data_IF_246229284777
#
_entry.id   IF_246229284777
#
_cell.length_a   1.000
_cell.length_b   1.000
_cell.length_c   1.000
_cell.angle_alpha   90.00
_cell.angle_beta   90.00
_cell.angle_gamma   90.00
#
_symmetry.space_group_name_H-M   'P 1'
#
loop_
_entity.id
_entity.type
_entity.pdbx_description
1 polymer ?
#
# COMPACT_ATOMS: atom_id res chain seq x y z
N UNK A 1 16.71 2.03 -25.10
CA UNK A 1 16.20 1.40 -24.54
C UNK A 1 16.43 1.71 -23.20
N UNK A 2 17.17 2.38 -22.86
CA UNK A 2 17.30 2.41 -21.24
C UNK A 2 16.55 3.97 -21.27
N UNK A 3 17.01 5.17 -21.94
CA UNK A 3 16.04 6.58 -21.35
C UNK A 3 14.89 6.10 -21.62
N UNK A 4 14.04 5.08 -22.01
CA UNK A 4 12.63 5.07 -22.38
C UNK A 4 12.81 4.35 -21.38
N UNK A 5 12.88 3.19 -19.98
CA UNK A 5 12.47 2.72 -18.97
C UNK A 5 12.72 3.85 -17.91
N UNK A 6 13.79 4.73 -18.10
CA UNK A 6 13.92 5.65 -17.43
C UNK A 6 13.02 7.03 -17.27
N UNK A 7 12.60 7.40 -18.62
CA UNK A 7 11.30 8.27 -18.58
C UNK A 7 9.87 7.65 -18.02
N UNK A 8 9.65 6.31 -18.42
CA UNK A 8 8.38 5.86 -17.95
C UNK A 8 8.48 5.74 -16.12
N UNK A 9 9.72 5.39 -15.58
CA UNK A 9 10.05 5.07 -14.34
C UNK A 9 9.45 6.66 -13.82
N UNK A 10 10.16 7.57 -14.20
CA UNK A 10 10.03 9.20 -14.02
C UNK A 10 8.39 9.63 -14.35
N UNK A 11 7.94 9.02 -14.83
CA UNK A 11 6.59 8.90 -15.13
C UNK A 11 5.52 8.60 -14.29
N UNK A 12 5.74 7.46 -13.73
CA UNK A 12 5.02 6.45 -13.00
C UNK A 12 5.50 7.02 -11.60
N UNK A 13 6.19 7.54 -11.23
CA UNK A 13 7.28 7.57 -9.99
C UNK A 13 7.41 9.85 -9.45
N UNK A 14 6.70 10.47 -10.68
CA UNK A 14 6.44 12.02 -10.75
C UNK A 14 5.73 11.94 -10.34
N UNK A 15 4.88 12.75 -9.25
CA UNK A 15 3.81 13.07 -9.47
C UNK A 15 3.43 14.50 -9.81
N UNK A 16 2.27 14.47 -10.59
CA UNK A 16 1.93 16.32 -10.68
C UNK A 16 1.70 16.78 -9.10
N UNK A 17 1.27 17.94 -8.76
CA UNK A 17 1.28 18.67 -7.69
C UNK A 17 1.32 18.39 -6.64
N UNK A 18 2.04 17.03 -5.49
CA UNK A 18 2.53 16.58 -4.50
C UNK A 18 3.53 17.37 -4.31
N UNK A 19 4.12 17.74 -3.57
CA UNK A 19 5.18 18.11 -2.08
C UNK A 19 6.23 17.56 -2.59
N UNK A 20 7.14 18.04 -3.17
CA UNK A 20 8.62 17.55 -3.11
C UNK A 20 9.35 16.88 -2.09
N UNK A 21 9.25 15.67 -1.51
CA UNK A 21 9.67 15.12 -0.51
C UNK A 21 11.27 15.20 -0.24
N UNK A 22 11.53 15.52 0.00
CA UNK A 22 13.39 15.53 0.52
C UNK A 22 13.55 14.22 1.46
N UNK A 23 14.22 13.07 1.03
CA UNK A 23 14.23 11.74 1.62
C UNK A 23 15.62 12.06 2.41
N UNK A 24 16.57 13.08 1.85
CA UNK A 24 17.96 13.40 2.37
C UNK A 24 17.89 14.06 3.83
N UNK A 25 16.38 14.77 4.04
CA UNK A 25 16.40 15.39 5.22
C UNK A 25 15.46 15.21 6.56
N UNK A 26 16.34 15.49 7.39
CA UNK A 26 17.18 15.52 7.90
C UNK A 26 18.89 14.69 7.72
N UNK A 27 19.70 14.92 7.55
CA UNK A 27 20.59 14.45 7.34
C UNK A 27 21.61 13.10 7.96
N UNK A 28 21.13 12.12 7.90
CA UNK A 28 21.76 10.98 8.62
C UNK A 28 20.59 10.79 9.74
N UNK A 29 19.68 11.19 9.58
CA UNK A 29 18.43 10.12 10.54
C UNK A 29 17.90 9.20 10.43
N UNK A 30 18.19 8.30 10.80
CA UNK A 30 17.81 6.84 10.74
C UNK A 30 16.06 6.73 10.16
N UNK A 31 15.96 5.78 9.47
CA UNK A 31 14.61 5.37 8.84
C UNK A 31 13.82 4.62 9.88
N UNK A 32 12.65 4.11 10.01
CA UNK A 32 11.70 3.25 10.07
C UNK A 32 12.43 1.83 9.82
N UNK A 33 12.59 2.07 8.70
CA UNK A 33 13.07 0.63 8.27
C UNK A 33 14.87 0.98 7.39
N UNK A 34 15.92 -0.40 7.86
CA UNK A 34 17.30 0.11 7.34
C UNK A 34 17.50 0.19 5.90
N UNK A 35 18.40 0.79 5.29
CA UNK A 35 19.00 0.56 4.09
C UNK A 35 19.11 -0.65 3.63
N UNK A 36 19.59 -1.66 4.34
CA UNK A 36 19.60 -2.87 3.69
C UNK A 36 18.78 -3.92 4.28
N UNK A 37 17.88 -3.38 3.97
CA UNK A 37 16.53 -4.34 4.43
C UNK A 37 15.73 -4.95 3.29
N UNK A 38 14.96 -5.72 3.67
CA UNK A 38 14.45 -6.65 2.23
C UNK A 38 13.41 -5.52 1.76
N UNK A 39 12.78 -4.94 3.02
CA UNK A 39 11.64 -3.61 2.37
C UNK A 39 12.28 -2.95 1.18
N UNK A 40 13.51 -2.24 1.76
CA UNK A 40 14.39 -1.03 0.94
C UNK A 40 14.70 -2.21 -0.95
N UNK A 41 14.91 -3.04 -0.88
CA UNK A 41 15.21 -3.96 -1.61
C UNK A 41 13.92 -3.87 -2.95
N UNK A 42 12.61 -4.42 -2.05
CA UNK A 42 11.30 -4.47 -2.63
C UNK A 42 10.71 -3.46 -3.26
N UNK A 43 11.11 -2.33 -2.48
CA UNK A 43 10.52 -0.57 -3.05
C UNK A 43 11.24 -0.12 -3.50
N UNK A 44 12.74 -0.94 -4.66
CA UNK A 44 13.45 -0.44 -5.47
C UNK A 44 12.93 -0.45 -6.99
N UNK A 45 12.24 -1.45 -6.79
CA UNK A 45 11.09 -1.89 -8.09
C UNK A 45 10.15 -1.01 -8.51
N UNK A 46 9.72 0.21 -9.13
CA UNK A 46 8.77 0.77 -9.44
C UNK A 46 7.12 -0.15 -9.97
N UNK A 47 7.59 -1.39 -10.68
CA UNK A 47 6.80 -2.21 -11.41
C UNK A 47 6.20 -3.16 -10.81
N UNK A 48 7.23 -3.79 -9.61
CA UNK A 48 6.64 -4.47 -9.54
C UNK A 48 6.00 -4.05 -8.09
N UNK A 49 6.32 -2.68 -7.22
CA UNK A 49 5.59 -1.75 -6.32
C UNK A 49 3.91 -1.32 -6.92
N UNK A 50 4.01 -1.21 -8.01
CA UNK A 50 2.47 -1.26 -9.31
C UNK A 50 1.62 -2.45 -9.03
N UNK A 51 2.43 -3.57 -9.24
CA UNK A 51 1.51 -4.62 -9.20
C UNK A 51 1.05 -4.66 -7.56
N UNK A 52 2.13 -4.90 -6.90
CA UNK A 52 2.04 -4.96 -5.50
C UNK A 52 0.61 -4.64 -4.87
N UNK A 53 0.83 -2.65 -5.08
CA UNK A 53 0.16 -1.96 -4.82
C UNK A 53 -1.52 -2.50 -5.19
N UNK A 54 -1.88 -2.62 -6.93
CA UNK A 54 -3.04 -2.97 -6.91
C UNK A 54 -3.27 -4.51 -6.92
N UNK A 55 -2.66 -5.49 -5.91
CA UNK A 55 -2.62 -6.35 -5.18
C UNK A 55 -3.02 -6.19 -4.51
N UNK A 56 -2.39 -5.36 -3.02
CA UNK A 56 -3.45 -5.12 -2.15
C UNK A 56 -4.15 -4.50 -2.29
N UNK A 57 -5.13 -3.42 -2.57
CA UNK A 57 -6.19 -3.15 -2.81
C UNK A 57 -7.51 -3.84 -3.24
N UNK A 58 -7.22 -4.92 -4.14
CA UNK A 58 -8.12 -6.05 -4.58
C UNK A 58 -8.56 -6.82 -3.57
N UNK A 59 -7.69 -6.72 -2.09
CA UNK A 59 -7.68 -7.72 -0.87
C UNK A 59 -7.99 -7.08 -0.21
N UNK A 60 -7.98 -5.47 -0.01
CA UNK A 60 -8.43 -4.83 1.29
C UNK A 60 -9.82 -4.53 0.52
N UNK A 61 -10.31 -4.25 -0.62
CA UNK A 61 -11.78 -4.00 -0.76
C UNK A 61 -12.66 -5.77 -0.82
N UNK A 62 -11.97 -6.19 -0.75
CA UNK A 62 -12.60 -7.83 -0.03
C UNK A 62 -13.20 -7.63 1.14
N UNK A 63 -13.13 -6.84 2.13
CA UNK A 63 -13.55 -6.65 3.37
C UNK A 63 -14.36 -5.45 3.38
N UNK A 64 -15.75 -5.65 3.81
CA UNK A 64 -17.01 -5.03 3.53
C UNK A 64 -16.77 -3.64 3.95
N UNK A 65 -15.99 -3.64 5.29
CA UNK A 65 -15.56 -2.35 5.87
C UNK A 65 -14.68 -1.62 5.84
N UNK A 66 -13.49 -2.15 5.33
CA UNK A 66 -12.68 -1.64 4.88
C UNK A 66 -12.99 -0.87 2.97
N UNK A 67 -13.41 -1.47 2.35
CA UNK A 67 -14.43 -1.52 1.01
C UNK A 67 -15.20 -0.09 1.25
N UNK A 68 -16.04 -0.22 2.09
CA UNK A 68 -17.08 1.08 2.44
C UNK A 68 -16.17 2.45 2.71
N UNK A 69 -14.87 1.91 3.75
CA UNK A 69 -14.57 3.19 4.06
C UNK A 69 -13.59 3.73 2.87
N UNK A 70 -13.32 2.59 1.81
CA UNK A 70 -12.12 3.71 0.62
C UNK A 70 -13.26 3.92 -0.14
N UNK A 71 -14.39 3.26 -0.29
CA UNK A 71 -15.42 3.79 -1.87
C UNK A 71 -15.86 5.20 -1.02
N UNK A 72 -16.51 5.52 0.09
CA UNK A 72 -17.58 6.11 0.26
C UNK A 72 -16.80 7.48 1.20
N UNK A 73 -15.36 7.79 1.27
CA UNK A 73 -14.53 8.90 2.53
C UNK A 73 -13.63 8.87 1.57
N UNK A 74 -13.25 8.39 0.21
CA UNK A 74 -12.23 9.07 -0.79
C UNK A 74 -12.40 9.20 -1.99
N UNK A 75 -11.21 10.40 -2.32
CA UNK A 75 -11.40 10.59 -3.63
C UNK A 75 -11.21 9.84 -4.62
N UNK A 76 -11.10 8.31 -4.43
CA UNK A 76 -10.24 7.32 -5.56
C UNK A 76 -11.35 7.16 -6.81
N UNK A 77 -12.47 7.23 -6.76
CA UNK A 77 -13.60 7.30 -7.68
C UNK A 77 -13.84 8.47 -8.85
N UNK A 78 -13.48 9.63 -8.02
CA UNK A 78 -12.81 11.24 -8.71
C UNK A 78 -11.46 11.32 -9.24
N UNK A 79 -10.77 11.55 -8.75
CA UNK A 79 -9.10 11.16 -8.76
C UNK A 79 -8.48 9.84 -8.45
N UNK A 80 -8.05 8.91 -9.12
CA UNK A 80 -7.61 7.42 -8.88
C UNK A 80 -6.06 7.73 -8.69
N UNK A 81 -5.86 8.74 -9.91
CA UNK A 81 -4.29 8.46 -9.75
C UNK A 81 -3.65 9.79 -8.94
N UNK A 82 -4.02 10.97 -8.44
CA UNK A 82 -3.87 11.12 -7.54
C UNK A 82 -4.33 10.61 -5.58
N UNK A 83 -4.80 9.67 -6.05
CA UNK A 83 -4.94 8.65 -4.74
C UNK A 83 -4.05 8.04 -4.53
N UNK A 84 -3.95 7.17 -5.82
CA UNK A 84 -2.64 6.25 -6.05
C UNK A 84 -0.91 6.93 -5.60
N UNK A 85 -0.93 8.36 -6.06
CA UNK A 85 0.15 8.85 -5.84
C UNK A 85 0.28 8.88 -4.41
N UNK A 86 -1.04 10.00 -3.64
CA UNK A 86 -0.94 10.21 -2.17
C UNK A 86 -0.48 8.74 -1.45
N UNK A 87 -1.03 7.77 -1.46
CA UNK A 87 -1.17 6.40 -0.78
C UNK A 87 0.67 5.76 -1.11
N UNK A 88 1.24 5.69 -2.14
CA UNK A 88 2.44 5.22 -2.85
C UNK A 88 3.72 6.64 -2.02
N UNK A 89 3.09 7.54 -2.02
CA UNK A 89 3.92 8.68 -1.22
C UNK A 89 4.12 8.12 0.38
N UNK A 90 2.90 7.82 0.77
CA UNK A 90 2.93 7.24 2.50
C UNK A 90 3.90 5.87 2.21
N UNK A 91 3.31 4.88 1.56
CA UNK A 91 4.14 3.93 1.86
C UNK A 91 5.87 4.24 1.75
N UNK A 92 6.52 5.09 0.33
CA UNK A 92 7.59 5.02 0.30
C UNK A 92 8.24 6.22 1.44
N UNK A 93 7.40 7.00 2.46
CA UNK A 93 7.65 7.76 2.88
C UNK A 93 8.15 6.80 4.72
N UNK A 94 7.33 5.84 4.87
CA UNK A 94 7.43 4.98 5.91
C UNK A 94 8.74 4.33 5.49
N UNK A 95 8.65 3.49 4.20
CA UNK A 95 10.13 2.62 4.24
C UNK A 95 11.35 3.38 3.70
N UNK A 96 11.86 5.01 3.10
CA UNK A 96 12.68 5.22 2.74
C UNK A 96 12.76 6.61 3.88
N UNK A 97 11.85 7.15 4.19
CA UNK A 97 11.87 8.73 5.23
C UNK A 97 12.60 8.57 6.28
N UNK A 98 13.28 9.57 6.69
CA UNK A 98 13.62 9.82 8.01
C UNK A 98 12.87 9.35 9.43
N UNK A 99 12.64 8.68 10.10
CA UNK A 99 11.72 8.48 11.19
C UNK A 99 11.40 9.52 11.85
N UNK A 100 11.45 10.63 12.01
CA UNK A 100 10.34 12.20 12.36
C UNK A 100 9.32 12.07 11.24
N UNK A 101 9.99 12.38 9.89
CA UNK A 101 9.26 12.21 8.97
C UNK A 101 8.43 11.51 8.66
N UNK A 102 8.47 10.06 8.63
CA UNK A 102 7.54 8.89 8.88
C UNK A 102 6.30 9.08 9.96
N UNK A 103 6.86 9.19 11.03
CA UNK A 103 6.15 9.24 12.30
C UNK A 103 4.94 10.95 12.18
N UNK A 104 5.93 11.50 11.77
CA UNK A 104 4.61 12.61 11.56
C UNK A 104 3.93 12.65 10.58
N UNK A 105 3.64 12.05 9.88
CA UNK A 105 2.97 12.01 8.25
C UNK A 105 1.82 10.51 8.40
N UNK A 106 2.47 9.14 9.47
CA UNK A 106 1.47 8.82 10.35
C UNK A 106 0.10 9.03 11.19
N UNK A 107 0.92 10.01 11.94
CA UNK A 107 0.05 11.03 12.91
C UNK A 107 -0.65 11.43 12.34
N UNK A 108 -0.89 11.63 10.72
CA UNK A 108 -1.39 12.87 10.08
C UNK A 108 -2.25 12.25 9.72
N UNK A 109 -1.81 10.60 9.39
CA UNK A 109 -3.11 9.46 8.28
C UNK A 109 -3.82 9.20 9.59
N UNK A 110 -2.94 9.24 11.10
CA UNK A 110 -4.12 8.39 12.12
C UNK A 110 -5.13 9.50 12.76
N UNK A 111 -4.96 10.99 12.46
CA UNK A 111 -6.12 11.84 12.57
C UNK A 111 -6.85 12.17 11.40
N UNK A 112 -6.78 11.67 10.23
CA UNK A 112 -7.75 11.64 9.58
C UNK A 112 -8.54 10.42 9.69
N UNK A 113 -8.16 9.86 9.75
CA UNK A 113 -8.98 8.04 10.13
C UNK A 113 -9.73 8.32 11.54
N UNK A 114 -9.80 8.95 12.27
CA UNK A 114 -10.18 9.24 13.22
C UNK A 114 -11.44 10.07 13.19
N UNK A 115 -11.74 10.41 11.96
CA UNK A 115 -13.40 11.11 11.49
C UNK A 115 -13.82 10.03 10.21
N UNK A 116 -13.23 8.69 10.04
CA UNK A 116 -13.87 8.12 9.25
C UNK A 116 -14.24 7.11 9.68
N UNK A 117 -15.67 6.79 9.55
CA UNK A 117 -16.19 5.69 10.54
C UNK A 117 -17.99 5.65 9.87
N UNK A 118 -18.82 4.74 9.66
CA UNK A 118 -19.86 4.50 8.53
C UNK A 118 -20.45 3.22 9.17
N UNK A 119 -21.42 2.54 8.36
CA UNK A 119 -22.03 1.67 8.36
C UNK A 119 -22.03 0.36 7.01
N UNK A 120 -21.89 -0.57 7.17
CA UNK A 120 -22.11 -1.30 5.77
C UNK A 120 -23.20 -1.47 4.74
N UNK A 121 -23.71 -1.55 3.86
CA UNK A 121 -24.87 -2.30 3.35
C UNK A 121 -25.51 -3.19 3.98
N UNK A 122 -24.68 -4.16 4.77
CA UNK A 122 -25.42 -5.17 5.37
C UNK A 122 -25.09 -4.76 7.10
N UNK A 123 -25.36 -3.61 7.25
CA UNK A 123 -25.46 -3.28 8.80
C UNK A 123 -24.01 -3.30 9.96
N UNK A 124 -22.97 -3.70 9.23
CA UNK A 124 -21.86 -3.35 10.31
C UNK A 124 -20.92 -1.95 9.89
N UNK A 125 -20.59 -1.55 11.69
CA UNK A 125 -20.22 -0.73 11.88
C UNK A 125 -19.27 -0.54 11.69
N UNK A 126 -18.13 0.36 11.18
CA UNK A 126 -16.49 -0.03 11.26
C UNK A 126 -15.89 1.92 11.37
N UNK A 127 -15.09 1.82 12.06
CA UNK A 127 -13.84 3.08 12.36
C UNK A 127 -12.53 2.60 11.41
N UNK A 128 -12.44 3.81 10.54
CA UNK A 128 -10.91 3.47 10.04
C UNK A 128 -9.80 3.33 10.77
N UNK A 129 -9.68 3.51 12.20
CA UNK A 129 -8.72 3.04 13.42
C UNK A 129 -9.02 2.22 13.64
N UNK A 130 -9.90 1.06 13.66
CA UNK A 130 -10.09 -0.41 14.42
C UNK A 130 -8.78 -1.30 13.86
N UNK A 131 -8.22 -1.17 14.82
CA UNK A 131 -7.26 -2.11 14.94
C UNK A 131 -6.94 -3.79 13.69
N UNK A 132 -7.99 -4.23 13.79
CA UNK A 132 -8.45 -5.51 12.96
C UNK A 132 -8.55 -5.05 11.76
N UNK A 133 -9.10 -4.06 11.39
CA UNK A 133 -9.07 -3.43 9.93
C UNK A 133 -7.46 -2.71 9.47
N UNK A 134 -6.79 -2.34 10.37
CA UNK A 134 -5.63 -2.11 10.13
C UNK A 134 -4.59 -2.93 9.88
N UNK A 135 -4.79 -4.11 11.14
CA UNK A 135 -3.92 -5.33 10.53
C UNK A 135 -4.54 -6.20 9.19
N UNK A 136 -5.60 -6.41 8.84
CA UNK A 136 -6.14 -6.70 7.21
C UNK A 136 -5.46 -5.64 6.67
N UNK A 137 -5.22 -4.50 6.39
CA UNK A 137 -4.63 -3.78 5.32
C UNK A 137 -3.38 -3.52 5.27
N UNK A 138 -2.57 -3.82 6.96
CA UNK A 138 -1.20 -3.65 6.86
C UNK A 138 -0.60 -5.56 6.34
N UNK A 139 -1.13 -6.47 6.24
CA UNK A 139 -1.12 -7.61 6.14
C UNK A 139 -1.40 -7.86 4.61
N UNK A 140 -2.37 -7.40 4.27
CA UNK A 140 -2.47 -7.46 2.29
C UNK A 140 -1.48 -6.52 1.35
N UNK A 141 -1.35 -4.83 2.38
CA UNK A 141 -0.58 -4.23 1.41
C UNK A 141 1.06 -5.22 1.87
N UNK A 142 1.19 -5.85 2.65
CA UNK A 142 2.75 -6.04 2.50
C UNK A 142 2.87 -7.69 2.07
N UNK A 143 1.82 -8.34 2.00
CA UNK A 143 1.50 -9.52 0.56
C UNK A 143 1.82 -8.90 -0.28
N UNK A 144 1.19 -7.88 -0.70
CA UNK A 144 1.35 -7.60 -2.33
C UNK A 144 2.76 -7.12 -2.73
N UNK A 145 3.07 -6.31 -2.07
CA UNK A 145 4.43 -5.95 -2.42
C UNK A 145 5.42 -7.31 -2.70
N UNK A 146 5.55 -7.92 -1.44
CA UNK A 146 6.60 -8.82 -1.58
C UNK A 146 6.03 -9.96 -2.56
N UNK A 147 5.12 -10.53 -2.61
CA UNK A 147 4.22 -11.12 -3.72
C UNK A 147 4.83 -10.80 -5.01
N UNK A 148 4.53 -9.58 -5.51
CA UNK A 148 4.96 -8.97 -6.28
C UNK A 148 6.86 -8.79 -7.15
N UNK A 149 6.99 -8.57 -5.90
CA UNK A 149 8.73 -8.78 -6.24
C UNK A 149 9.36 -10.08 -6.38
N UNK A 150 8.65 -11.28 -5.50
CA UNK A 150 9.14 -12.29 -5.44
C UNK A 150 8.65 -13.17 -7.02
N UNK A 151 7.78 -12.51 -7.21
CA UNK A 151 7.32 -13.40 -8.66
C UNK A 151 7.92 -12.71 -10.08
N UNK A 152 7.79 -11.42 -10.16
CA UNK A 152 8.42 -10.54 -10.90
C UNK A 152 9.90 -9.93 -11.48
N UNK A 153 10.30 -10.32 -9.91
CA UNK A 153 12.26 -9.33 -9.92
C UNK A 153 12.84 -10.52 -9.39
N UNK A 154 13.01 -10.95 -8.51
CA UNK A 154 13.23 -11.90 -7.75
C UNK A 154 13.09 -13.17 -6.47
N UNK A 155 13.08 -14.56 -6.62
CA UNK A 155 12.83 -15.30 -5.92
C UNK A 155 13.19 -14.99 -4.14
N UNK A 156 12.50 -14.37 -3.52
CA UNK A 156 12.91 -14.63 -1.97
C UNK A 156 12.89 -16.32 -0.99
N UNK A 157 13.78 -16.42 -0.71
CA UNK A 157 13.82 -17.07 0.71
C UNK A 157 12.88 -16.94 1.73
N UNK A 158 12.18 -18.27 2.29
CA UNK A 158 11.32 -18.16 3.37
C UNK A 158 11.88 -17.02 4.38
N UNK A 159 13.20 -17.69 4.65
CA UNK A 159 13.81 -16.25 5.34
C UNK A 159 13.71 -15.21 4.93
N UNK A 160 13.67 -14.39 4.17
CA UNK A 160 13.56 -13.29 3.68
C UNK A 160 12.54 -12.56 3.00
N UNK A 161 11.03 -14.00 3.10
CA UNK A 161 10.39 -13.10 3.09
C UNK A 161 9.81 -12.93 4.81
N UNK A 162 9.97 -13.67 5.78
CA UNK A 162 9.72 -13.74 7.14
C UNK A 162 10.63 -12.18 7.53
N UNK A 163 11.71 -11.68 7.14
CA UNK A 163 12.62 -10.61 7.31
C UNK A 163 11.34 -9.24 6.62
N UNK A 164 11.07 -9.73 5.68
CA UNK A 164 10.48 -8.38 5.24
C UNK A 164 9.46 -8.22 5.98
N UNK A 165 8.21 -8.94 6.40
CA UNK A 165 6.89 -8.78 7.12
C UNK A 165 7.80 -8.69 8.77
N UNK A 166 8.64 -8.85 9.38
CA UNK A 166 8.91 -8.60 10.40
C UNK A 166 9.36 -6.81 10.47
N UNK A 167 10.40 -6.71 9.65
CA UNK A 167 10.55 -5.36 9.09
C UNK A 167 9.69 -3.94 8.93
N UNK A 168 8.02 -4.79 8.97
CA UNK A 168 6.74 -3.96 8.94
C UNK A 168 6.19 -4.08 10.12
N UNK A 169 6.58 -4.68 10.73
CA UNK A 169 5.97 -4.40 12.46
C UNK A 169 5.58 -3.19 13.33
N UNK A 170 6.88 -2.72 13.23
CA UNK A 170 7.46 -1.12 13.84
C UNK A 170 6.55 -0.44 13.25
N UNK A 171 6.36 -0.41 11.94
CA UNK A 171 6.06 1.28 11.23
C UNK A 171 4.22 1.08 11.65
N UNK A 172 3.38 -0.41 11.03
CA UNK A 172 2.55 -1.30 11.20
C UNK A 172 1.60 -0.89 12.88
N UNK A 173 2.58 -1.23 13.77
CA UNK A 173 2.27 -0.49 15.18
C UNK A 173 1.99 1.32 15.15
N UNK A 174 2.62 2.33 14.59
CA UNK A 174 2.85 3.51 14.61
C UNK A 174 1.19 4.10 13.83
N UNK A 175 0.85 2.95 12.89
CA UNK A 175 -0.63 2.95 12.32
C UNK A 175 -1.73 2.97 12.82
N UNK A 176 -1.29 2.06 14.07
CA UNK A 176 -2.02 1.16 14.99
C UNK A 176 -2.89 0.04 14.77
N UNK A 177 -2.50 -0.34 13.68
CA UNK A 177 -1.96 -2.31 12.71
C UNK A 177 -1.24 -2.79 14.78
N UNK A 178 -1.91 -3.25 15.74
CA UNK A 178 -1.42 -4.21 16.55
C UNK A 178 -0.84 -5.72 16.48
N UNK A 179 -1.86 -6.12 15.68
CA UNK A 179 -1.22 -7.65 15.63
C UNK A 179 -1.35 -7.97 13.44
N UNK A 180 -0.38 -6.72 13.15
CA UNK A 180 0.10 -6.92 11.97
C UNK A 180 1.33 -8.06 11.62
N UNK A 181 0.94 -8.87 10.84
CA UNK A 181 1.91 -10.36 10.91
C UNK A 181 3.11 -10.21 10.38
N UNK A 182 4.22 -10.63 11.33
CA UNK A 182 5.74 -10.20 11.42
C UNK A 182 6.23 -11.94 10.49
N UNK A 183 5.45 -12.55 10.34
CA UNK A 183 5.83 -13.94 9.47
C UNK A 183 5.08 -13.95 8.39
N UNK A 184 5.30 -14.93 7.27
CA UNK A 184 4.25 -15.46 6.36
C UNK A 184 3.59 -16.41 7.18
N UNK A 185 3.62 -17.10 8.33
CA UNK A 185 2.98 -18.14 8.47
C UNK A 185 1.81 -17.49 10.04
N UNK A 186 2.06 -15.63 10.27
CA UNK A 186 1.12 -15.18 10.87
C UNK A 186 0.30 -14.73 9.85
N UNK A 187 0.90 -14.08 8.45
CA UNK A 187 0.06 -14.03 7.57
C UNK A 187 -0.99 -14.88 7.16
N UNK A 188 -0.98 -16.19 7.21
CA UNK A 188 -1.32 -17.05 6.49
C UNK A 188 -2.89 -17.68 7.48
N UNK A 189 -2.24 -17.43 9.01
CA UNK A 189 -3.19 -17.15 9.75
C UNK A 189 -4.17 -16.11 10.25
N UNK A 190 -3.62 -15.00 9.65
CA UNK A 190 -4.65 -13.99 9.54
C UNK A 190 -5.26 -13.70 8.58
N UNK A 191 -5.20 -14.35 7.58
CA UNK A 191 -6.05 -14.59 6.22
C UNK A 191 -7.13 -15.91 5.72
N UNK A 192 -6.65 -16.61 6.73
CA UNK A 192 -7.66 -17.41 7.40
C UNK A 192 -8.81 -17.25 8.40
N UNK A 193 -8.52 -16.36 8.97
CA UNK A 193 -9.67 -16.03 10.00
C UNK A 193 -10.18 -15.23 9.73
N UNK A 194 -9.73 -14.18 8.24
CA UNK A 194 -10.41 -13.11 7.83
C UNK A 194 -11.31 -13.98 6.76
N UNK A 195 -11.15 -15.11 6.10
CA UNK A 195 -11.79 -15.58 4.76
C UNK A 195 -12.76 -15.60 4.68
N UNK A 196 -13.67 -15.97 5.93
CA UNK A 196 -15.26 -16.33 6.37
C UNK A 196 -16.12 -14.94 6.12
N UNK A 197 -15.32 -13.45 6.14
CA UNK A 197 -16.06 -12.33 6.33
C UNK A 197 -15.25 -11.23 4.82
N UNK A 198 -15.04 -11.91 3.97
CA UNK A 198 -14.66 -11.78 2.12
C UNK A 198 -15.88 -12.08 1.72
N UNK A 199 -16.40 -10.86 0.84
CA UNK A 199 -17.06 -10.44 -0.11
C UNK A 199 -16.98 -10.04 -1.09
N UNK A 200 -17.84 -10.76 -1.94
CA UNK A 200 -17.68 -10.60 -3.55
C UNK A 200 -18.43 -9.07 -4.26
N UNK A 201 -17.70 -8.10 -4.58
CA UNK A 201 -18.03 -6.48 -4.55
C UNK A 201 -17.93 -6.06 -5.99
N UNK A 202 -19.49 -5.67 -6.77
CA UNK A 202 -19.21 -4.58 -7.41
C UNK A 202 -18.00 -3.87 -8.04
N UNK A 203 -17.95 -3.34 -6.31
CA UNK A 203 -17.11 -2.30 -6.51
C UNK A 203 -15.31 -3.22 -6.76
N UNK A 204 -14.95 -3.93 -6.41
CA UNK A 204 -13.53 -4.83 -7.72
C UNK A 204 -13.39 -4.67 -8.29
N UNK A 205 -14.89 -4.59 -8.81
CA UNK A 205 -14.65 -4.77 -10.57
C UNK A 205 -14.72 -3.23 -11.35
N UNK A 206 -15.37 -2.03 -10.30
CA UNK A 206 -15.21 -0.93 -10.91
C UNK A 206 -13.75 -0.69 -10.63
N UNK A 207 -13.46 -0.72 -9.63
CA UNK A 207 -11.86 -0.59 -9.60
C UNK A 207 -11.19 -1.26 -10.28
N UNK A 208 -11.00 -2.58 -10.62
CA UNK A 208 -10.47 -2.94 -12.08
C UNK A 208 -10.60 -2.30 -13.54
N UNK A 209 -11.88 -1.58 -13.61
CA UNK A 209 -11.98 -1.17 -14.33
C UNK A 209 -11.58 0.27 -14.75
N UNK A 210 -11.61 1.22 -13.43
CA UNK A 210 -10.77 2.28 -13.22
C UNK A 210 -9.06 2.04 -13.85
N UNK A 211 -8.75 1.14 -12.79
CA UNK A 211 -7.52 0.84 -13.48
C UNK A 211 -6.78 0.40 -14.42
N UNK A 212 -7.37 0.10 -15.32
CA UNK A 212 -7.08 -0.60 -17.08
C UNK A 212 -7.65 0.62 -17.58
N UNK A 213 -8.41 1.81 -16.83
CA UNK A 213 -8.20 3.15 -17.59
C UNK A 213 -7.93 4.01 -17.67
N UNK A 214 -7.42 4.34 -16.25
CA UNK A 214 -6.70 5.70 -15.86
C UNK A 214 -5.53 6.11 -16.32
N UNK A 215 -5.18 6.86 -17.39
CA UNK A 215 -3.96 7.00 -17.73
C UNK A 215 -2.96 7.03 -17.04
N UNK A 216 -2.39 6.01 -16.36
CA UNK A 216 -1.13 5.42 -15.07
C UNK A 216 0.05 5.58 -16.27
N UNK A 217 0.12 4.69 -17.27
CA UNK A 217 0.94 4.49 -18.01
C UNK A 217 1.66 5.77 -19.06
N UNK A 218 2.42 6.25 -19.05
CA UNK A 218 2.73 7.61 -19.93
C UNK A 218 2.50 7.04 -21.61
N UNK A 219 1.94 8.05 -22.04
CA UNK A 219 1.73 8.38 -23.73
C UNK A 219 2.21 7.15 -24.25
N UNK A 220 3.75 6.59 -24.53
CA UNK A 220 3.94 5.77 -25.24
C UNK A 220 3.65 4.09 -24.44
N UNK A 221 3.65 4.01 -23.59
CA UNK A 221 2.55 2.88 -23.01
C UNK A 221 1.52 2.55 -22.99
N UNK A 222 0.54 3.82 -23.46
CA UNK A 222 -0.84 3.21 -22.50
C UNK A 222 -1.91 2.40 -23.38
N UNK A 223 -0.68 1.78 -24.44
CA UNK A 223 -1.54 0.73 -25.55
C UNK A 223 -1.31 -0.81 -24.64
N UNK A 224 -0.51 -1.09 -23.75
CA UNK A 224 -0.40 -2.11 -22.69
C UNK A 224 -1.05 -2.20 -21.60
N UNK A 225 -1.98 -1.14 -21.30
CA UNK A 225 -2.54 -1.04 -20.49
C UNK A 225 -4.23 -1.56 -20.65
N UNK A 226 -4.79 -2.10 -21.64
CA UNK A 226 -5.79 -2.22 -22.29
C UNK A 226 -5.66 -4.28 -21.90
#
# INVERSE_FOLDING_TARGET
MQSLLEAVTRAVLQPGDLPHIDFSRPIGEAGLVSPDSVSWRVFKNPLSLFIGGVTAVILELAEPRVRTGIWEHTSFRLDPIQRLHTTGLAAMVTVYGPRTMAEAMIARVRRIHDRIEGVTSSGETYHANDPNLLNWVQATAAYGFVQAYHVYVQQFSASERDRYYAEGVPAARLFGATGAPGSEAELEALFHATAGRLERSAIVFEFLAIMCSAPILPLPLRPAQL
#
